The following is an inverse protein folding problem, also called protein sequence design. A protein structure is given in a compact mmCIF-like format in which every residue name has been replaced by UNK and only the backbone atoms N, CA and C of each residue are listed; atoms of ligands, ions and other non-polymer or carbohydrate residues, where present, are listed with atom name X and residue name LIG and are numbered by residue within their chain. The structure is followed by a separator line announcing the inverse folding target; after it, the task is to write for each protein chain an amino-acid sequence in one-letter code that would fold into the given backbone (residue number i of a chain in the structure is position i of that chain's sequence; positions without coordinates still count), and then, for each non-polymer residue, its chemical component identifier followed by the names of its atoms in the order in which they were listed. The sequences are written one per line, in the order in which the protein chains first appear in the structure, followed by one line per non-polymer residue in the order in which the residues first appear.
data_IF_006852785648
#
_entry.id   IF_006852785648
#
_cell.length_a   1.000
_cell.length_b   1.000
_cell.length_c   1.000
_cell.angle_alpha   90.00
_cell.angle_beta   90.00
_cell.angle_gamma   90.00
#
_symmetry.space_group_name_H-M   'P 1'
#
loop_
_entity.id
_entity.type
_entity.pdbx_description
1 polymer ?
#
# COMPACT_ATOMS: atom_id res chain seq x y z
N UNK A 1 9.34 30.16 -17.61
CA UNK A 1 8.83 30.89 -18.35
C UNK A 1 7.53 30.63 -17.99
N UNK A 2 6.65 31.80 -17.43
CA UNK A 2 5.15 31.28 -17.30
C UNK A 2 4.13 31.83 -18.02
N UNK A 3 3.56 31.33 -18.98
CA UNK A 3 2.84 31.59 -20.37
C UNK A 3 1.08 31.20 -19.34
N UNK A 4 0.63 32.44 -19.42
CA UNK A 4 -0.75 32.45 -19.06
C UNK A 4 -1.74 31.78 -20.11
N UNK A 5 -2.58 30.65 -20.07
CA UNK A 5 -3.35 30.27 -20.69
C UNK A 5 -5.07 30.58 -20.23
N UNK A 6 -5.77 31.34 -20.76
CA UNK A 6 -7.32 31.90 -20.50
C UNK A 6 -7.87 31.77 -21.49
N UNK A 7 -8.67 31.11 -21.70
CA UNK A 7 -9.41 30.26 -20.49
C UNK A 7 -8.76 28.81 -21.09
N UNK A 8 -8.08 28.63 -19.47
CA UNK A 8 -7.73 27.55 -19.62
C UNK A 8 -8.97 25.98 -19.45
N UNK A 9 -9.11 25.18 -20.22
CA UNK A 9 -9.83 24.14 -20.69
C UNK A 9 -9.66 22.38 -19.87
N UNK A 10 -8.12 22.22 -20.00
CA UNK A 10 -8.07 20.96 -18.97
C UNK A 10 -7.47 20.18 -20.01
N UNK A 11 -6.87 19.01 -19.31
CA UNK A 11 -6.43 18.05 -20.77
C UNK A 11 -7.49 17.18 -21.01
N UNK A 12 -7.39 17.17 -22.65
CA UNK A 12 -9.01 16.71 -23.14
C UNK A 12 -8.12 15.60 -24.23
N UNK A 13 -7.95 14.13 -23.70
CA UNK A 13 -7.28 13.24 -24.60
C UNK A 13 -8.66 12.39 -25.87
N UNK A 14 -9.50 12.61 -25.37
CA UNK A 14 -11.12 11.73 -25.91
C UNK A 14 -11.88 12.73 -27.13
N UNK A 15 -11.44 13.76 -27.14
CA UNK A 15 -12.32 14.93 -28.38
C UNK A 15 -11.15 14.82 -29.46
N UNK A 16 -11.47 14.39 -30.99
CA UNK A 16 -10.80 15.27 -32.17
C UNK A 16 -10.37 16.60 -31.92
N UNK A 17 -9.87 17.22 -32.28
CA UNK A 17 -8.55 18.23 -32.71
C UNK A 17 -9.94 19.39 -33.00
N UNK A 18 -11.15 19.26 -34.02
CA UNK A 18 -12.06 20.16 -34.38
C UNK A 18 -13.32 20.34 -33.34
N UNK A 19 -13.24 19.22 -32.37
CA UNK A 19 -14.82 19.49 -31.25
C UNK A 19 -13.79 19.40 -29.83
N UNK A 20 -12.73 20.15 -30.01
CA UNK A 20 -11.62 20.51 -28.37
C UNK A 20 -12.53 22.19 -27.98
N UNK A 21 -12.88 22.31 -26.90
CA UNK A 21 -12.97 23.56 -26.17
C UNK A 21 -11.65 24.71 -26.92
N UNK A 22 -12.24 25.93 -26.95
CA UNK A 22 -10.70 26.86 -26.95
C UNK A 22 -9.75 26.59 -25.39
N UNK A 23 -8.93 26.65 -25.25
CA UNK A 23 -7.93 26.38 -24.22
C UNK A 23 -7.86 25.26 -23.69
N UNK A 24 -7.91 24.13 -24.27
CA UNK A 24 -8.28 22.98 -23.84
C UNK A 24 -6.44 22.05 -24.56
N UNK A 25 -6.11 21.51 -24.07
CA UNK A 25 -4.72 21.17 -24.30
C UNK A 25 -4.94 19.42 -24.93
N UNK A 26 -4.07 18.64 -25.37
CA UNK A 26 -4.56 17.27 -26.14
C UNK A 26 -3.43 16.28 -25.47
N UNK A 27 -2.10 17.35 -24.91
CA UNK A 27 -0.98 16.41 -24.94
C UNK A 27 0.03 17.80 -24.17
N UNK A 28 0.72 17.11 -23.12
CA UNK A 28 1.65 17.66 -22.17
C UNK A 28 2.90 16.78 -21.98
N UNK A 29 3.81 17.04 -21.58
CA UNK A 29 5.25 16.48 -20.95
C UNK A 29 5.76 17.07 -19.74
N UNK A 30 5.83 17.13 -19.01
CA UNK A 30 6.87 17.80 -17.30
C UNK A 30 6.08 19.06 -17.33
N UNK A 31 4.81 19.49 -17.60
CA UNK A 31 4.17 20.37 -17.13
C UNK A 31 3.35 20.17 -15.82
N UNK A 32 3.38 21.21 -14.93
CA UNK A 32 2.00 21.11 -14.29
C UNK A 32 1.06 22.44 -14.43
N UNK A 33 -0.22 22.34 -14.13
CA UNK A 33 -1.20 23.66 -13.77
C UNK A 33 -1.52 24.27 -12.76
N UNK A 34 -0.94 25.11 -12.36
CA UNK A 34 -1.64 26.03 -11.13
C UNK A 34 -1.62 27.12 -11.06
N UNK A 35 -3.15 27.33 -10.68
CA UNK A 35 -3.79 29.00 -10.77
C UNK A 35 -3.95 29.39 -11.82
N UNK A 36 -4.27 28.74 -12.86
CA UNK A 36 -4.26 29.00 -14.49
C UNK A 36 -3.25 28.76 -15.25
N UNK A 37 -1.68 29.00 -14.94
CA UNK A 37 -0.61 28.36 -15.64
C UNK A 37 -0.08 27.02 -15.63
N UNK A 38 0.89 27.48 -16.61
CA UNK A 38 1.57 26.07 -16.78
C UNK A 38 2.52 26.15 -16.67
N UNK A 39 3.37 25.52 -15.71
CA UNK A 39 4.52 25.43 -15.48
C UNK A 39 5.28 24.29 -15.80
N UNK A 40 6.75 24.04 -15.95
CA UNK A 40 7.70 22.94 -16.28
C UNK A 40 8.07 22.54 -14.90
N UNK A 41 7.62 21.26 -14.90
CA UNK A 41 8.68 20.30 -13.86
C UNK A 41 9.75 20.71 -13.78
N UNK A 42 10.67 20.57 -12.59
CA UNK A 42 11.49 21.21 -12.56
C UNK A 42 12.23 19.64 -12.91
N UNK A 43 13.58 20.23 -13.14
CA UNK A 43 14.38 18.43 -13.57
C UNK A 43 14.85 17.95 -12.38
N UNK A 44 14.68 16.44 -12.19
CA UNK A 44 15.24 15.31 -11.40
C UNK A 44 16.88 15.59 -11.07
N UNK A 45 17.49 15.24 -10.11
CA UNK A 45 18.66 14.53 -9.91
C UNK A 45 18.92 13.22 -8.85
N UNK A 46 19.81 12.84 -9.66
CA UNK A 46 19.92 11.47 -8.55
C UNK A 46 20.45 11.87 -7.22
N UNK A 47 19.42 11.49 -5.92
CA UNK A 47 19.38 11.20 -4.88
C UNK A 47 20.89 10.21 -4.20
N UNK A 48 20.74 9.19 -5.04
CA UNK A 48 21.73 8.47 -4.86
C UNK A 48 22.15 7.65 -5.91
N UNK A 49 23.15 6.51 -6.00
CA UNK A 49 23.97 5.89 -6.84
C UNK A 49 23.07 4.99 -6.80
N UNK A 50 23.42 4.51 -8.39
CA UNK A 50 22.56 3.31 -9.06
C UNK A 50 21.92 2.26 -7.59
N UNK A 51 20.77 1.89 -7.81
CA UNK A 51 20.45 0.39 -6.83
C UNK A 51 21.27 -0.63 -7.45
N UNK A 52 21.67 -1.89 -6.21
CA UNK A 52 22.49 -2.34 -6.59
C UNK A 52 21.14 -3.93 -7.12
N UNK A 53 20.47 -3.60 -7.08
CA UNK A 53 18.89 -4.44 -7.60
C UNK A 53 18.12 -3.41 -8.37
N UNK A 54 16.96 -3.87 -9.24
CA UNK A 54 15.69 -3.77 -9.18
C UNK A 54 14.91 -3.67 -8.54
N UNK A 55 14.45 -2.35 -8.20
CA UNK A 55 13.35 -2.56 -6.86
C UNK A 55 12.22 -2.61 -6.93
N UNK A 56 11.53 -3.86 -6.35
CA UNK A 56 9.69 -3.69 -6.54
C UNK A 56 8.91 -3.24 -5.59
N UNK A 57 10.08 -2.92 -4.72
CA UNK A 57 9.23 -1.30 -3.38
C UNK A 57 10.43 -1.14 -2.93
N UNK A 58 9.87 0.02 -2.16
CA UNK A 58 10.89 1.07 -1.67
C UNK A 58 10.01 1.88 -0.06
N UNK A 59 10.29 1.46 0.98
CA UNK A 59 10.01 1.99 2.15
C UNK A 59 10.70 3.20 2.33
N UNK A 60 10.56 4.46 3.00
CA UNK A 60 11.49 5.01 4.30
C UNK A 60 11.03 4.79 5.53
N UNK A 61 12.18 4.27 6.02
CA UNK A 61 12.18 4.13 7.27
C UNK A 61 13.12 5.42 8.76
N UNK A 62 12.09 5.64 9.29
CA UNK A 62 13.34 6.83 10.24
C UNK A 62 13.15 6.28 11.41
N UNK A 63 14.37 6.44 11.95
CA UNK A 63 14.92 6.30 13.12
C UNK A 63 16.23 7.69 13.43
N UNK A 64 15.37 8.47 14.94
CA UNK A 64 15.88 9.27 15.06
C UNK A 64 15.60 10.82 13.88
N UNK A 65 16.97 11.22 13.83
CA UNK A 65 17.00 12.30 12.84
C UNK A 65 17.12 11.57 11.44
N UNK A 66 17.47 10.09 11.14
CA UNK A 66 17.99 9.30 9.96
C UNK A 66 16.78 8.90 9.30
N UNK A 67 16.61 8.91 7.78
CA UNK A 67 16.49 8.11 7.13
C UNK A 67 16.69 6.94 6.25
N UNK A 68 16.27 6.01 6.64
CA UNK A 68 16.85 4.90 5.61
C UNK A 68 15.80 4.38 4.75
N UNK A 69 16.28 4.51 3.85
CA UNK A 69 15.89 3.90 2.65
C UNK A 69 15.77 1.64 2.24
N UNK A 70 14.50 1.49 2.62
CA UNK A 70 14.67 -0.06 2.71
C UNK A 70 14.32 -0.32 1.28
N UNK A 71 14.73 -1.04 0.21
CA UNK A 71 14.39 -1.17 -0.55
C UNK A 71 14.46 -2.80 -1.32
N UNK A 72 13.21 -3.70 -1.70
CA UNK A 72 13.15 -4.85 -1.71
C UNK A 72 13.04 -5.51 -3.27
N UNK A 73 13.90 -6.01 -3.68
CA UNK A 73 13.65 -6.87 -4.98
C UNK A 73 13.16 -7.98 -4.77
N UNK A 74 13.62 -8.99 -6.23
CA UNK A 74 12.81 -9.87 -6.07
C UNK A 74 13.31 -11.05 -5.26
N UNK A 75 14.69 -11.07 -4.87
CA UNK A 75 15.67 -12.08 -4.11
C UNK A 75 16.33 -11.17 -3.19
N UNK A 76 16.61 -10.20 -3.21
CA UNK A 76 16.98 -9.54 -2.31
C UNK A 76 16.55 -7.92 -1.32
N UNK A 77 16.92 -7.82 -0.25
CA UNK A 77 16.96 -6.69 0.37
C UNK A 77 17.79 -5.83 0.74
N UNK A 78 18.03 -4.53 -0.06
CA UNK A 78 19.15 -3.51 0.77
C UNK A 78 18.61 -2.41 1.09
N UNK A 79 19.44 -1.61 1.84
CA UNK A 79 19.02 -0.07 2.51
C UNK A 79 20.38 0.67 2.24
N UNK A 80 20.25 1.98 2.50
CA UNK A 80 20.44 3.11 1.83
C UNK A 80 20.36 3.85 2.72
N UNK A 81 21.33 5.11 3.45
CA UNK A 81 21.04 6.45 4.20
C UNK A 81 22.58 7.05 3.70
N UNK A 82 22.42 8.87 4.18
CA UNK A 82 23.43 9.71 4.14
C UNK A 82 23.66 9.77 2.75
N UNK A 83 24.48 10.97 2.77
CA UNK A 83 25.91 11.20 1.66
C UNK A 83 26.98 11.33 1.93
N UNK A 84 27.66 10.47 1.37
CA UNK A 84 27.50 9.54 0.13
C UNK A 84 27.28 8.51 0.43
N UNK A 85 25.94 7.92 -0.11
CA UNK A 85 25.75 6.93 -0.06
C UNK A 85 25.94 5.61 -0.45
N UNK A 86 25.89 4.92 0.59
CA UNK A 86 26.44 3.79 0.37
C UNK A 86 25.42 2.40 0.40
N UNK A 87 24.91 1.41 -0.17
CA UNK A 87 24.20 0.57 -0.73
C UNK A 87 24.43 -0.92 0.36
N UNK A 88 24.37 -0.97 0.99
CA UNK A 88 23.83 -2.28 2.04
C UNK A 88 23.28 -2.89 1.75
N UNK A 89 23.45 -4.85 1.71
CA UNK A 89 22.47 -5.89 1.54
C UNK A 89 22.32 -6.02 3.05
N UNK A 90 20.86 -6.22 3.30
CA UNK A 90 20.50 -6.69 4.59
C UNK A 90 19.17 -7.61 3.98
N UNK A 91 19.58 -8.45 3.16
CA UNK A 91 19.15 -9.73 2.89
C UNK A 91 18.84 -10.66 3.95
N UNK A 92 17.52 -11.22 4.51
CA UNK A 92 17.94 -12.11 5.72
C UNK A 92 19.40 -13.46 5.63
N UNK A 93 19.71 -13.15 6.63
CA UNK A 93 20.76 -14.49 6.89
C UNK A 93 20.30 -15.66 6.78
N UNK A 94 18.85 -16.19 7.60
CA UNK A 94 18.61 -17.55 7.65
C UNK A 94 17.67 -17.63 6.35
N UNK A 95 17.34 -18.98 5.52
CA UNK A 95 16.87 -18.89 4.66
C UNK A 95 16.50 -18.19 3.57
N UNK A 96 18.40 -18.49 3.10
CA UNK A 96 18.30 -17.98 1.36
C UNK A 96 17.68 -16.86 0.86
N UNK A 97 17.90 -16.49 -0.29
CA UNK A 97 16.68 -15.22 -0.78
C UNK A 97 15.16 -15.65 -0.96
N UNK A 98 14.25 -14.70 -1.53
CA UNK A 98 13.40 -13.98 -1.66
C UNK A 98 12.85 -14.55 -2.43
N UNK A 99 11.08 -14.89 -2.45
CA UNK A 99 10.21 -15.37 -3.84
C UNK A 99 10.27 -14.06 -4.37
N UNK A 100 9.88 -13.01 -4.32
CA UNK A 100 8.72 -12.10 -4.51
C UNK A 100 9.10 -11.59 -6.27
N UNK A 101 7.88 -11.90 -7.00
CA UNK A 101 7.38 -11.44 -7.97
C UNK A 101 6.83 -10.03 -7.61
N UNK A 102 6.57 -9.94 -9.31
CA UNK A 102 5.94 -8.66 -10.32
C UNK A 102 4.16 -8.69 -9.53
N UNK A 103 3.60 -10.04 -9.60
CA UNK A 103 2.74 -10.52 -8.78
C UNK A 103 2.59 -10.28 -7.27
N UNK A 104 3.83 -10.16 -7.08
CA UNK A 104 3.67 -10.46 -5.02
C UNK A 104 3.95 -9.59 -4.94
N UNK A 105 4.40 -8.23 -5.08
CA UNK A 105 4.86 -7.03 -5.00
C UNK A 105 4.72 -7.05 -3.05
N UNK A 106 6.28 -6.27 -2.58
CA UNK A 106 6.25 -5.93 -1.07
C UNK A 106 5.41 -5.01 -0.54
N UNK A 107 5.00 -5.12 0.71
CA UNK A 107 4.01 -4.61 1.63
C UNK A 107 4.72 -4.65 2.63
N UNK A 108 4.01 -3.97 3.51
CA UNK A 108 3.63 -4.01 5.07
C UNK A 108 3.63 -2.46 5.33
N UNK A 109 4.43 -2.18 6.15
CA UNK A 109 4.72 -0.88 7.37
C UNK A 109 5.55 -0.88 8.52
N UNK A 110 5.11 0.34 9.16
CA UNK A 110 6.00 0.42 10.33
C UNK A 110 5.40 0.78 11.77
N UNK A 111 5.04 -0.09 12.75
CA UNK A 111 4.65 -0.14 14.15
C UNK A 111 5.26 -0.17 14.84
N UNK A 112 5.25 1.04 15.86
CA UNK A 112 5.74 0.86 17.14
C UNK A 112 7.51 1.58 16.89
N UNK A 113 7.75 2.08 15.95
CA UNK A 113 8.99 1.84 15.62
C UNK A 113 9.94 0.54 15.03
N UNK A 114 8.65 -0.41 14.14
CA UNK A 114 9.89 -1.67 13.71
C UNK A 114 8.86 -1.85 12.50
N UNK A 115 9.69 -1.68 11.66
CA UNK A 115 9.08 -2.21 10.22
C UNK A 115 8.78 -4.11 9.89
N UNK A 116 7.75 -4.16 9.44
CA UNK A 116 8.08 -5.21 9.26
C UNK A 116 7.61 -5.49 7.84
N UNK A 117 7.98 -6.02 6.68
CA UNK A 117 7.67 -6.42 4.89
C UNK A 117 7.23 -7.80 5.26
N UNK A 118 6.63 -7.77 3.58
CA UNK A 118 5.57 -8.74 3.67
C UNK A 118 5.27 -9.35 1.93
N UNK A 119 6.04 -10.37 1.36
CA UNK A 119 5.92 -10.78 -0.41
C UNK A 119 4.68 -11.45 -0.63
N UNK A 120 4.27 -11.77 0.59
CA UNK A 120 2.60 -13.03 0.19
C UNK A 120 3.44 -14.59 -0.30
N UNK A 121 4.56 -14.60 -0.17
CA UNK A 121 5.23 -16.31 -0.66
C UNK A 121 5.84 -16.27 0.32
N UNK A 122 6.79 -15.63 1.48
CA UNK A 122 8.21 -16.08 2.07
C UNK A 122 7.18 -15.40 3.56
N UNK A 123 7.53 -16.19 4.17
CA UNK A 123 7.07 -15.54 5.59
C UNK A 123 7.43 -13.94 6.36
N UNK A 124 6.70 -12.99 6.20
CA UNK A 124 6.66 -11.77 6.68
C UNK A 124 8.04 -11.62 7.74
N UNK A 125 8.66 -10.49 7.04
CA UNK A 125 10.13 -10.53 7.83
C UNK A 125 9.87 -8.77 8.61
N UNK A 126 10.99 -8.54 9.66
CA UNK A 126 11.01 -7.34 10.22
C UNK A 126 12.35 -6.98 10.36
N UNK A 127 12.39 -5.60 10.63
CA UNK A 127 13.71 -5.11 10.65
C UNK A 127 13.70 -4.86 12.11
N UNK A 128 14.70 -5.88 12.74
CA UNK A 128 14.82 -5.45 14.57
C UNK A 128 15.69 -4.12 14.64
N UNK A 129 16.69 -3.80 14.34
CA UNK A 129 17.43 -3.04 14.41
C UNK A 129 17.33 -2.10 13.02
N UNK A 130 16.78 -0.81 13.25
CA UNK A 130 17.12 0.20 11.70
C UNK A 130 18.62 0.52 12.00
N UNK A 131 19.61 -0.43 11.18
CA UNK A 131 21.08 0.21 11.11
C UNK A 131 21.01 -0.51 9.64
N UNK A 132 22.69 -0.18 9.45
CA UNK A 132 23.15 -0.55 7.93
C UNK A 132 23.61 -2.02 8.51
N UNK A 133 24.01 -2.87 7.82
CA UNK A 133 24.60 -4.23 8.74
C UNK A 133 23.67 -5.68 9.09
N UNK A 134 22.53 -4.73 9.73
CA UNK A 134 21.65 -5.67 10.78
C UNK A 134 20.42 -6.00 9.31
N UNK A 135 20.48 -7.74 9.01
CA UNK A 135 20.20 -8.25 7.82
C UNK A 135 18.31 -8.21 8.55
N UNK A 136 17.25 -8.40 7.62
CA UNK A 136 16.23 -8.69 7.96
C UNK A 136 16.50 -9.99 8.66
N UNK A 137 14.93 -10.60 9.26
CA UNK A 137 14.47 -12.00 9.91
C UNK A 137 13.20 -11.85 9.51
N UNK A 138 12.76 -13.46 10.01
CA UNK A 138 11.66 -13.70 10.03
C UNK A 138 11.30 -13.01 11.16
N UNK A 139 9.71 -12.56 10.98
CA UNK A 139 8.66 -12.12 12.03
C UNK A 139 8.45 -12.99 13.18
N UNK A 140 9.05 -12.86 14.54
CA UNK A 140 9.08 -13.67 15.45
C UNK A 140 7.40 -14.14 15.81
N UNK A 141 7.24 -15.65 16.12
CA UNK A 141 5.59 -15.77 16.37
C UNK A 141 4.82 -16.13 15.51
N UNK A 142 4.76 -15.72 14.18
CA UNK A 142 4.35 -16.01 12.74
C UNK A 142 4.48 -17.17 12.56
N UNK A 143 2.81 -17.76 12.73
CA UNK A 143 2.25 -19.30 12.07
C UNK A 143 3.25 -19.95 11.16
N UNK A 144 4.04 -21.46 11.57
CA UNK A 144 4.43 -22.00 10.38
C UNK A 144 3.24 -22.24 9.53
N UNK A 145 3.56 -22.39 8.25
CA UNK A 145 3.22 -22.81 6.84
C UNK A 145 1.98 -21.60 6.53
N UNK A 146 1.51 -20.62 7.40
CA UNK A 146 0.67 -19.25 7.28
C UNK A 146 1.51 -18.20 5.92
N UNK A 147 0.80 -17.77 5.13
CA UNK A 147 1.41 -16.60 3.97
C UNK A 147 0.18 -15.99 3.82
N UNK A 148 0.52 -14.59 3.69
CA UNK A 148 -0.75 -13.62 3.40
C UNK A 148 -0.66 -12.69 2.44
N UNK A 149 -1.55 -12.02 1.45
CA UNK A 149 -1.19 -10.87 0.04
C UNK A 149 -0.59 -9.76 1.11
N UNK A 150 -1.42 -9.11 1.57
CA UNK A 150 -1.20 -8.11 2.13
C UNK A 150 -0.98 -7.73 3.83
N UNK A 151 -0.30 -7.38 4.35
CA UNK A 151 0.12 -6.86 5.76
C UNK A 151 0.47 -5.30 5.67
N UNK A 152 -0.59 -5.22 7.17
CA UNK A 152 -1.08 -3.49 7.31
C UNK A 152 -1.04 -3.53 9.03
N UNK A 153 -0.46 -1.91 9.58
CA UNK A 153 -0.25 -1.95 11.07
C UNK A 153 -1.67 -0.93 11.17
N UNK A 154 -2.01 -1.46 12.47
CA UNK A 154 -3.45 -0.52 12.69
C UNK A 154 -3.33 -0.62 13.95
N UNK A 155 -3.59 0.82 14.60
CA UNK A 155 -3.12 0.68 16.45
C UNK A 155 -1.98 -0.06 16.63
N UNK A 156 -1.77 -0.91 17.65
CA UNK A 156 -0.99 -1.45 18.13
C UNK A 156 -1.12 -2.87 17.83
N UNK A 157 -1.80 -3.41 16.81
CA UNK A 157 -2.16 -4.42 15.81
C UNK A 157 -0.92 -4.32 14.43
N UNK A 158 -0.79 -5.89 13.95
CA UNK A 158 -0.64 -5.86 12.58
C UNK A 158 -1.64 -6.89 12.01
N UNK A 159 -2.33 -6.59 11.02
CA UNK A 159 -3.08 -6.91 10.15
C UNK A 159 -2.88 -7.88 8.85
N UNK A 160 -2.94 -9.44 8.73
CA UNK A 160 -2.35 -9.79 7.59
C UNK A 160 -3.90 -10.04 6.66
N UNK A 161 -4.13 -10.00 5.31
CA UNK A 161 -5.24 -10.31 4.62
C UNK A 161 -5.19 -10.90 3.66
N UNK A 162 -6.23 -11.30 3.39
CA UNK A 162 -6.13 -12.63 2.04
C UNK A 162 -5.33 -14.15 2.55
N UNK A 163 -5.36 -14.68 3.47
CA UNK A 163 -4.39 -15.23 3.97
C UNK A 163 -4.18 -17.01 3.35
N UNK A 164 -3.27 -17.33 3.66
CA UNK A 164 -3.32 -19.09 3.09
C UNK A 164 -2.34 -19.50 4.48
N UNK A 165 -3.16 -20.50 4.70
CA UNK A 165 -3.24 -21.55 5.56
C UNK A 165 -2.41 -23.15 5.24
N UNK A 166 -1.41 -23.64 5.79
CA UNK A 166 -1.43 -24.93 5.42
C UNK A 166 -2.02 -25.67 3.61
N UNK A 167 -1.59 -24.35 2.75
CA UNK A 167 -1.96 -24.27 1.26
C UNK A 167 -2.95 -23.77 0.72
N UNK A 168 -4.04 -24.04 1.89
CA UNK A 168 -5.56 -23.76 1.61
C UNK A 168 -5.71 -21.91 1.70
N UNK A 169 -5.91 -21.57 0.46
CA UNK A 169 -6.25 -20.39 0.44
C UNK A 169 -7.63 -19.62 1.30
N UNK A 170 -7.54 -18.38 1.95
CA UNK A 170 -8.64 -18.30 3.12
C UNK A 170 -8.38 -16.05 2.25
N UNK A 171 -8.94 -15.86 1.01
CA UNK A 171 -9.23 -14.93 0.13
C UNK A 171 -10.21 -13.60 0.72
N UNK A 172 -10.92 -13.96 2.00
CA UNK A 172 -11.90 -13.16 2.47
C UNK A 172 -10.88 -13.45 4.05
N UNK A 173 -10.48 -13.70 4.67
CA UNK A 173 -9.86 -13.76 5.92
C UNK A 173 -9.03 -12.76 6.20
N UNK A 174 -9.32 -12.05 7.19
CA UNK A 174 -8.60 -10.69 7.55
C UNK A 174 -7.83 -11.54 9.46
N UNK A 175 -6.83 -11.79 9.78
CA UNK A 175 -6.20 -12.43 10.54
C UNK A 175 -5.64 -10.72 11.56
N UNK A 176 -5.63 -11.20 12.69
CA UNK A 176 -4.47 -10.00 13.47
C UNK A 176 -3.82 -10.27 14.69
N UNK A 177 -2.18 -9.74 14.42
CA UNK A 177 -1.79 -10.34 15.72
C UNK A 177 -2.29 -9.83 17.19
N UNK A 178 -1.17 -10.37 18.60
CA UNK A 178 -1.65 -9.68 19.74
C UNK A 178 -1.26 -8.24 19.64
N UNK A 179 -1.25 -7.27 20.38
CA UNK A 179 -0.57 -5.60 20.23
C UNK A 179 0.75 -5.84 20.48
N UNK A 180 1.32 -4.98 19.71
CA UNK A 180 2.53 -4.68 19.86
C UNK A 180 3.65 -3.85 21.14
N UNK A 181 3.52 -3.71 21.86
CA UNK A 181 4.74 -3.20 22.39
C UNK A 181 5.41 -2.20 22.06
N UNK A 182 5.58 -0.95 22.19
CA UNK A 182 6.35 -0.19 21.77
C UNK A 182 8.25 -0.43 21.48
N UNK A 183 8.81 -0.29 19.96
CA UNK A 183 9.71 -0.72 19.55
C UNK A 183 9.87 -2.18 19.72
N UNK A 184 8.72 -3.43 19.86
CA UNK A 184 8.74 -4.21 19.91
C UNK A 184 8.01 -5.11 18.32
N UNK A 185 7.61 -6.61 18.40
CA UNK A 185 6.85 -7.30 17.47
C UNK A 185 5.81 -7.63 17.91
N UNK A 186 5.02 -8.14 17.57
CA UNK A 186 3.85 -9.14 18.53
C UNK A 186 4.12 -10.47 18.91
N UNK A 187 3.84 -10.30 20.14
CA UNK A 187 4.29 -11.91 20.85
C UNK A 187 3.28 -13.08 20.62
N UNK A 188 2.41 -13.10 19.31
CA UNK A 188 1.32 -14.63 19.50
C UNK A 188 0.34 -13.68 18.42
N UNK A 189 -0.07 -14.72 17.08
CA UNK A 189 -1.08 -14.81 15.96
C UNK A 189 -1.51 -15.61 16.14
N UNK A 190 -2.03 -16.26 17.77
CA UNK A 190 -2.36 -17.72 18.02
C UNK A 190 -4.29 -17.11 18.56
N UNK A 191 -5.04 -17.43 17.07
CA UNK A 191 -6.21 -16.97 17.18
C UNK A 191 -6.94 -18.40 18.34
N UNK A 192 -6.51 -19.56 18.65
CA UNK A 192 -6.86 -20.13 19.60
C UNK A 192 -6.51 -19.68 21.04
N UNK A 193 -5.69 -19.40 21.58
CA UNK A 193 -5.08 -18.68 22.77
C UNK A 193 -6.02 -17.53 23.38
N UNK A 194 -7.35 -17.82 23.99
CA UNK A 194 -8.26 -16.72 24.91
C UNK A 194 -7.43 -15.90 25.69
N UNK A 195 -6.24 -16.23 26.30
CA UNK A 195 -5.33 -15.08 26.76
C UNK A 195 -4.99 -14.20 26.16
N UNK A 196 -5.30 -14.30 24.49
CA UNK A 196 -4.16 -13.38 23.92
C UNK A 196 -5.93 -12.48 22.35
N UNK A 197 -5.01 -11.21 22.10
CA UNK A 197 -5.99 -10.57 21.68
C UNK A 197 -5.94 -11.26 20.10
N UNK A 198 -4.99 -11.86 19.47
CA UNK A 198 -4.66 -12.36 18.49
C UNK A 198 -6.38 -13.00 17.79
N UNK A 199 -6.54 -13.10 16.82
CA UNK A 199 -8.08 -13.27 16.50
C UNK A 199 -7.93 -13.80 14.93
N UNK A 200 -8.76 -14.19 14.01
CA UNK A 200 -9.05 -14.22 12.67
C UNK A 200 -10.50 -14.12 12.43
N UNK A 201 -11.03 -13.50 11.51
CA UNK A 201 -12.43 -13.33 10.80
C UNK A 201 -12.35 -13.34 9.45
N UNK A 202 -13.62 -13.59 8.86
CA UNK A 202 -13.94 -13.98 7.29
C UNK A 202 -15.12 -13.09 6.79
N UNK A 203 -14.51 -11.87 5.82
CA UNK A 203 -15.75 -10.99 5.39
C UNK A 203 -16.40 -11.74 4.66
N UNK A 204 -17.95 -11.09 4.53
CA UNK A 204 -18.59 -11.57 3.91
C UNK A 204 -18.47 -10.78 2.05
N UNK A 205 -19.35 -11.92 1.17
CA UNK A 205 -19.44 -10.74 0.11
C UNK A 205 -18.26 -11.24 -1.13
N UNK A 206 -18.71 -11.18 -2.14
CA UNK A 206 -17.95 -11.47 -3.65
C UNK A 206 -16.48 -11.18 -3.57
N UNK A 207 -15.44 -11.52 -3.89
CA UNK A 207 -14.22 -10.79 -4.55
C UNK A 207 -13.34 -11.10 -3.43
N UNK A 208 -11.73 -11.43 -3.24
CA UNK A 208 -10.65 -11.36 -2.49
C UNK A 208 -10.46 -9.85 -1.90
N UNK A 209 -10.16 -10.36 -0.23
CA UNK A 209 -9.43 -8.59 0.38
C UNK A 209 -8.01 -7.86 -0.79
N UNK A 210 -8.56 -7.13 -1.13
CA UNK A 210 -7.30 -6.19 -1.99
C UNK A 210 -6.36 -5.71 -1.14
N UNK A 211 -6.23 -4.84 -0.04
CA UNK A 211 -5.68 -4.13 0.72
C UNK A 211 -6.76 -3.63 1.96
N UNK A 212 -5.89 -2.83 2.88
CA UNK A 212 -6.70 -2.10 3.78
C UNK A 212 -5.93 -1.09 4.43
N UNK A 213 -6.32 0.94 4.86
CA UNK A 213 -5.74 1.51 4.65
C UNK A 213 -5.94 1.92 5.83
N UNK A 214 -5.78 2.93 7.16
CA UNK A 214 -6.75 3.44 8.09
C UNK A 214 -7.05 5.07 7.58
N UNK A 215 -8.29 4.90 8.40
CA UNK A 215 -8.86 6.53 7.86
C UNK A 215 -9.17 7.08 9.47
N UNK A 216 -8.35 8.04 10.27
CA UNK A 216 -9.06 8.12 11.51
C UNK A 216 -8.59 6.87 12.59
N UNK A 217 -9.52 6.72 13.45
CA UNK A 217 -9.47 5.47 14.22
C UNK A 217 -10.33 3.79 13.23
N UNK A 218 -10.55 4.13 11.92
CA UNK A 218 -10.99 3.25 11.33
C UNK A 218 -10.09 2.52 10.43
N UNK A 219 -9.84 1.31 10.55
CA UNK A 219 -9.02 0.35 9.73
C UNK A 219 -10.05 0.34 8.35
N UNK A 220 -9.87 0.68 6.94
CA UNK A 220 -10.76 0.40 6.14
C UNK A 220 -10.29 -0.60 4.88
N UNK A 221 -10.66 -2.14 5.22
CA UNK A 221 -10.62 -2.48 4.44
C UNK A 221 -11.41 -2.91 2.96
N UNK A 222 -10.28 -3.20 1.98
CA UNK A 222 -11.09 -2.98 0.26
C UNK A 222 -10.77 -4.52 -0.20
N UNK A 223 -12.00 -5.25 -0.30
CA UNK A 223 -12.04 -5.76 -1.36
C UNK A 223 -12.29 -5.71 -2.77
N UNK A 224 -12.28 -6.27 -3.67
CA UNK A 224 -12.09 -6.45 -5.30
C UNK A 224 -13.79 -5.59 -5.31
N UNK A 225 -14.97 -5.86 -5.22
CA UNK A 225 -16.27 -5.41 -4.97
C UNK A 225 -16.61 -4.79 -3.89
N UNK A 226 -16.27 -3.96 -2.72
CA UNK A 226 -16.75 -3.79 -1.59
C UNK A 226 -15.41 -3.64 -0.72
N UNK A 227 -16.02 -2.32 0.47
CA UNK A 227 -15.32 -2.02 1.44
C UNK A 227 -16.06 -2.03 2.32
N UNK A 228 -15.20 -2.67 3.69
CA UNK A 228 -15.84 -2.39 4.78
C UNK A 228 -15.19 -1.75 5.90
N UNK A 229 -15.28 -1.34 6.94
CA UNK A 229 -15.09 -0.54 7.80
C UNK A 229 -14.44 -1.71 9.21
N UNK A 230 -13.00 -1.97 10.01
CA UNK A 230 -12.62 -2.22 10.99
C UNK A 230 -12.38 -1.22 12.23
N UNK A 231 -13.13 -1.14 13.15
CA UNK A 231 -13.59 -0.58 14.44
C UNK A 231 -12.76 -1.47 15.88
N UNK A 232 -12.07 -0.70 16.61
CA UNK A 232 -11.52 -1.99 17.94
C UNK A 232 -12.64 -1.01 18.39
N UNK A 233 -13.17 -2.40 19.27
CA UNK A 233 -14.12 -2.63 20.25
C UNK A 233 -13.77 -2.74 21.43
N UNK A 234 -12.66 -3.60 21.72
CA UNK A 234 -12.01 -4.11 23.05
C UNK A 234 -13.15 -5.16 23.71
N UNK A 235 -12.74 -5.96 24.61
CA UNK A 235 -13.57 -6.78 25.09
C UNK A 235 -13.47 -8.42 24.53
N UNK A 236 -14.01 -8.94 24.62
CA UNK A 236 -14.60 -10.52 23.94
C UNK A 236 -14.45 -10.37 22.20
N UNK A 237 -15.32 -9.17 21.86
CA UNK A 237 -14.69 -9.12 20.39
C UNK A 237 -13.64 -7.97 20.34
N UNK A 238 -12.44 -8.39 20.06
CA UNK A 238 -11.12 -7.26 19.61
C UNK A 238 -12.01 -6.20 19.04
N UNK A 239 -12.34 -7.00 17.37
CA UNK A 239 -12.41 -6.03 16.06
C UNK A 239 -13.92 -6.13 15.53
N UNK A 240 -14.68 -5.52 15.34
CA UNK A 240 -15.79 -5.39 14.49
C UNK A 240 -16.03 -4.74 12.96
N UNK A 241 -16.52 -6.05 12.26
CA UNK A 241 -16.22 -5.61 10.69
C UNK A 241 -17.56 -5.41 10.44
N UNK A 242 -17.68 -4.43 9.50
CA UNK A 242 -18.92 -3.85 9.43
C UNK A 242 -18.79 -3.26 7.64
N UNK A 243 -19.53 -3.90 6.65
CA UNK A 243 -20.20 -3.07 5.45
C UNK A 243 -20.08 -1.95 5.56
N UNK A 244 -19.14 -1.44 4.42
CA UNK A 244 -19.08 0.47 4.17
C UNK A 244 -20.11 0.38 2.98
N UNK A 245 -19.47 0.23 1.80
CA UNK A 245 -19.65 0.43 0.27
C UNK A 245 -19.75 -0.99 -0.42
N UNK A 246 -21.02 -1.03 -0.97
CA UNK A 246 -21.04 -2.01 -2.01
C UNK A 246 -20.96 -1.58 -3.64
N UNK A 247 -20.29 -2.43 -4.15
CA UNK A 247 -19.97 -1.79 -5.75
C UNK A 247 -18.27 -0.67 -5.30
N UNK A 248 -17.88 -0.67 -4.28
CA UNK A 248 -16.79 0.32 -4.39
C UNK A 248 -15.39 -0.83 -3.89
N UNK A 249 -14.65 -1.16 -4.65
CA UNK A 249 -13.65 -2.03 -4.21
C UNK A 249 -12.16 -1.44 -4.10
N UNK A 250 -11.21 -1.95 -4.19
CA UNK A 250 -9.62 -1.32 -5.06
C UNK A 250 -9.23 -2.30 -6.06
N UNK A 251 -8.71 -1.80 -6.64
CA UNK A 251 -8.32 -2.33 -8.05
C UNK A 251 -6.97 -3.22 -7.78
N UNK A 252 -5.60 -2.53 -7.15
CA UNK A 252 -4.83 -3.48 -6.58
C UNK A 252 -4.44 -2.87 -5.41
N UNK A 253 -3.26 -3.87 -4.78
CA UNK A 253 -2.60 -3.17 -3.68
C UNK A 253 -2.15 -1.52 -4.01
N UNK A 254 -1.69 -1.05 -3.12
CA UNK A 254 -1.44 0.41 -2.87
C UNK A 254 -1.95 1.15 -3.84
N UNK A 255 -3.15 0.66 -4.38
CA UNK A 255 -3.85 1.86 -5.40
C UNK A 255 -4.87 2.60 -4.75
N UNK A 256 -4.43 3.02 -3.48
CA UNK A 256 -4.89 4.21 -2.77
C UNK A 256 -4.03 4.85 -2.10
N UNK A 257 -4.46 5.99 -1.14
CA UNK A 257 -3.42 7.08 -0.52
C UNK A 257 -4.86 7.74 0.22
N UNK A 258 -4.19 8.10 1.73
CA UNK A 258 -5.18 8.89 2.31
C UNK A 258 -4.34 10.08 2.40
N UNK A 259 -5.15 10.93 2.41
CA UNK A 259 -5.27 12.46 2.46
C UNK A 259 -5.77 13.36 3.02
N UNK A 260 -5.42 14.45 4.36
CA UNK A 260 -6.47 15.00 4.70
C UNK A 260 -7.81 14.06 5.93
N UNK A 261 -7.76 13.03 6.11
CA UNK A 261 -9.08 12.33 6.48
C UNK A 261 -9.93 11.83 5.23
N UNK A 262 -9.15 11.82 4.16
CA UNK A 262 -10.01 11.17 2.54
C UNK A 262 -9.37 10.09 2.58
N UNK A 263 -9.57 9.18 1.90
CA UNK A 263 -8.91 8.00 1.16
C UNK A 263 -9.63 8.69 -0.78
N UNK A 264 -8.04 8.55 -1.49
CA UNK A 264 -8.42 8.49 -2.76
C UNK A 264 -8.04 7.13 -3.21
N UNK A 265 -8.98 6.39 -3.65
CA UNK A 265 -8.83 4.71 -3.80
C UNK A 265 -9.13 4.78 -5.98
N UNK A 266 -8.13 4.07 -6.18
CA UNK A 266 -8.60 3.81 -7.93
C UNK A 266 -9.32 1.69 -7.59
N UNK A 267 -10.36 2.45 -8.24
CA UNK A 267 -11.39 1.18 -8.46
C UNK A 267 -11.18 0.35 -9.39
N UNK A 268 -12.40 -0.56 -10.20
CA UNK A 268 -12.39 -1.28 -10.91
C UNK A 268 -12.56 -0.46 -12.26
N UNK A 269 -13.40 0.39 -11.83
CA UNK A 269 -14.21 1.09 -12.80
C UNK A 269 -14.27 2.76 -12.71
N UNK A 270 -13.08 3.45 -12.29
CA UNK A 270 -13.09 5.04 -11.51
C UNK A 270 -12.08 4.86 -10.72
N UNK A 271 -11.58 6.23 -9.94
CA UNK A 271 -10.75 6.66 -9.15
C UNK A 271 -11.99 7.66 -8.41
N UNK A 272 -11.91 7.34 -7.29
CA UNK A 272 -13.01 7.73 -6.09
C UNK A 272 -12.49 8.29 -5.00
N UNK A 273 -13.04 9.30 -4.51
CA UNK A 273 -12.71 9.88 -3.09
C UNK A 273 -14.09 9.44 -2.27
N UNK A 274 -13.56 9.43 -0.67
CA UNK A 274 -14.12 9.19 0.31
C UNK A 274 -14.13 9.25 1.66
N UNK A 275 -14.41 9.52 2.54
CA UNK A 275 -14.44 10.06 3.59
C UNK A 275 -14.65 8.83 4.97
N UNK A 276 -15.54 7.85 4.39
CA UNK A 276 -16.21 6.87 5.39
C UNK A 276 -17.66 7.11 5.35
N UNK A 277 -17.83 8.16 4.67
CA UNK A 277 -19.51 7.86 4.91
C UNK A 277 -20.00 8.44 3.54
N UNK A 278 -19.69 8.98 2.61
CA UNK A 278 -19.91 8.95 1.17
C UNK A 278 -18.59 8.82 0.18
N UNK A 279 -19.05 8.74 -1.06
CA UNK A 279 -18.02 8.23 -2.38
C UNK A 279 -18.57 9.16 -3.13
N UNK A 280 -17.27 9.94 -3.75
CA UNK A 280 -17.52 10.65 -5.06
C UNK A 280 -16.08 10.39 -5.79
N UNK A 281 -16.85 10.29 -7.01
CA UNK A 281 -16.21 10.29 -8.26
C UNK A 281 -15.25 11.39 -8.91
N UNK A 282 -13.56 11.59 -8.79
CA UNK A 282 -13.05 12.93 -9.22
C UNK A 282 -12.91 13.06 -10.61
N UNK A 283 -13.11 11.56 -11.21
CA UNK A 283 -12.44 12.06 -12.46
C UNK A 283 -13.82 12.18 -13.38
N UNK A 284 -13.56 13.35 -15.21
CA UNK A 284 -14.77 13.78 -15.51
C UNK A 284 -14.98 12.66 -15.97
N UNK A 285 -16.14 12.26 -17.25
CA UNK A 285 -16.66 11.32 -18.15
C UNK A 285 -15.77 10.88 -18.75
N UNK A 286 -14.74 11.90 -19.74
CA UNK A 286 -14.10 11.78 -20.91
C UNK A 286 -12.87 11.13 -20.14
N UNK A 287 -12.19 11.98 -19.59
CA UNK A 287 -10.93 11.23 -18.63
C UNK A 287 -10.81 9.91 -18.22
N UNK A 288 -11.92 9.29 -17.57
CA UNK A 288 -12.50 8.28 -17.06
C UNK A 288 -12.64 7.13 -18.08
N UNK A 289 -13.24 7.27 -19.07
CA UNK A 289 -13.29 6.71 -20.17
C UNK A 289 -11.79 6.38 -21.20
N UNK A 290 -10.95 7.59 -21.00
CA UNK A 290 -9.68 7.59 -21.76
C UNK A 290 -8.75 6.46 -20.50
N UNK A 291 -8.66 6.83 -19.12
CA UNK A 291 -8.26 6.18 -18.67
C UNK A 291 -8.26 4.56 -18.60
N UNK A 292 -9.54 4.47 -18.10
CA UNK A 292 -9.83 2.65 -18.51
C UNK A 292 -9.92 2.00 -19.90
N UNK A 293 -9.71 2.66 -20.81
CA UNK A 293 -9.72 2.19 -22.40
C UNK A 293 -7.93 1.95 -22.51
N UNK A 294 -6.73 2.84 -22.23
CA UNK A 294 -5.53 2.78 -21.84
C UNK A 294 -4.99 1.99 -20.58
N UNK A 295 -5.67 1.40 -20.16
CA UNK A 295 -4.87 1.08 -18.94
C UNK A 295 -4.28 -0.74 -19.43
N UNK A 296 -3.65 -1.12 -18.97
CA UNK A 296 -3.01 -2.66 -19.46
C UNK A 296 -2.88 -3.39 -18.12
N UNK A 297 -4.59 -4.01 -18.30
CA UNK A 297 -5.28 -4.93 -17.97
C UNK A 297 -4.33 -6.50 -17.32
N UNK A 298 -2.73 -6.51 -18.09
CA UNK A 298 -2.12 -7.73 -17.55
C UNK A 298 -1.18 -7.38 -16.33
N UNK A 299 -1.21 -6.19 -16.17
CA UNK A 299 0.19 -5.89 -15.03
C UNK A 299 -0.66 -5.94 -13.53
N UNK A 300 -1.60 -6.71 -13.22
CA UNK A 300 -2.10 -5.90 -11.95
C UNK A 300 -3.26 -7.35 -11.95
#
# INVERSE_FOLDING_TARGET
MLQKLTPFAGLNKDLGVSDLPLGAITDCNNVRFREGYAELFLGQANAYTTCPIPPYSAFPVRTGSTIYWLVLGAAKAYCVTGAPATWTNITRSAGGDYSASLDTLWNGGVLNGVPVVNNGVDAPQYWSTIATGTPLAALPSWPAGVTCRVMRPFLNYWFAFDVTKAGTRYPHRVKWSHPAEPGTVPTSWDETDATKDAGEFDLDGAGFIVDAMPLGNTLIVYKQFSTYACTYTGGSYIFNFRPLFSGIGMMAPDCGVEIDGTHYVFTQSDIVRHDGSQVQSILDKATRRWLLKNIDNTQY
#
